data_IF_321679568150
#
_entry.id   IF_321679568150
#
_cell.length_a   1.000
_cell.length_b   1.000
_cell.length_c   1.000
_cell.angle_alpha   90.00
_cell.angle_beta   90.00
_cell.angle_gamma   90.00
#
_symmetry.space_group_name_H-M   'P 1'
#
loop_
_entity.id
_entity.type
_entity.pdbx_description
1 polymer ?
#
# COMPACT_ATOMS: atom_id res chain seq x y z
N UNK A 1 -16.35 -38.67 31.09
CA UNK A 1 -16.53 -38.35 29.91
C UNK A 1 -16.37 -36.67 30.20
N UNK A 2 -14.96 -35.91 29.72
CA UNK A 2 -14.91 -34.46 30.34
C UNK A 2 -14.96 -33.94 29.15
N UNK A 3 -16.52 -33.16 28.87
CA UNK A 3 -17.02 -32.19 27.84
C UNK A 3 -16.00 -31.10 27.64
N UNK A 4 -15.50 -31.19 26.24
CA UNK A 4 -14.62 -30.14 26.13
C UNK A 4 -15.79 -28.65 25.60
N UNK A 5 -15.27 -28.02 26.60
CA UNK A 5 -15.69 -26.77 26.09
C UNK A 5 -14.92 -25.73 25.11
N UNK A 6 -15.43 -25.98 23.70
CA UNK A 6 -15.27 -25.10 22.88
C UNK A 6 -14.79 -23.54 23.48
N UNK A 7 -13.81 -22.99 22.56
CA UNK A 7 -13.32 -21.88 23.00
C UNK A 7 -14.30 -20.73 22.12
N UNK A 8 -14.63 -19.78 23.14
CA UNK A 8 -14.94 -18.97 22.42
C UNK A 8 -14.79 -18.26 21.00
N UNK A 9 -15.70 -17.92 19.99
CA UNK A 9 -15.60 -17.41 18.82
C UNK A 9 -14.12 -16.07 19.19
N UNK A 10 -13.14 -16.19 18.72
CA UNK A 10 -12.07 -14.58 18.42
C UNK A 10 -12.88 -13.42 18.04
N UNK A 11 -12.71 -12.64 18.48
CA UNK A 11 -13.41 -11.07 17.87
C UNK A 11 -13.18 -10.97 16.56
N UNK A 12 -14.14 -10.85 15.33
CA UNK A 12 -13.67 -10.02 14.45
C UNK A 12 -12.54 -9.61 14.78
N UNK A 13 -11.56 -9.61 13.05
CA UNK A 13 -10.42 -8.83 13.25
C UNK A 13 -10.64 -7.41 13.06
N UNK A 14 -9.60 -6.46 13.53
CA UNK A 14 -10.06 -5.29 13.54
C UNK A 14 -9.70 -4.67 12.11
N UNK A 15 -10.25 -3.91 11.58
CA UNK A 15 -10.49 -3.28 10.15
C UNK A 15 -8.83 -3.06 10.00
N UNK A 16 -8.37 -3.04 8.53
CA UNK A 16 -6.80 -2.48 8.31
C UNK A 16 -6.26 -1.33 8.48
N UNK A 17 -5.12 -1.15 8.75
CA UNK A 17 -4.43 0.46 8.58
C UNK A 17 -4.45 0.64 7.33
N UNK A 18 -4.73 1.51 6.93
CA UNK A 18 -4.28 2.24 5.37
C UNK A 18 -3.61 2.72 5.39
N UNK A 19 -1.98 2.93 4.60
CA UNK A 19 -0.60 3.48 4.63
C UNK A 19 -0.95 3.98 3.16
N UNK A 20 -1.09 5.39 2.47
CA UNK A 20 -0.57 5.92 1.31
C UNK A 20 0.48 6.50 0.94
N UNK A 21 1.36 5.54 0.06
CA UNK A 21 2.57 5.42 -0.84
C UNK A 21 2.36 6.29 -1.44
N UNK A 22 3.06 7.56 -1.83
CA UNK A 22 2.78 8.33 -2.52
C UNK A 22 4.01 8.03 -3.69
N UNK A 23 3.74 8.84 -4.74
CA UNK A 23 4.70 8.57 -6.11
C UNK A 23 6.10 10.17 -5.47
N UNK A 24 7.10 9.63 -6.34
CA UNK A 24 8.50 10.64 -6.34
C UNK A 24 7.84 12.04 -6.19
N UNK A 25 9.32 13.04 -6.16
CA UNK A 25 8.98 14.48 -6.05
C UNK A 25 7.54 14.82 -4.95
N UNK A 26 7.31 13.98 -4.48
CA UNK A 26 5.98 14.52 -3.58
C UNK A 26 7.02 15.16 -1.98
N UNK A 27 6.80 16.62 -1.80
CA UNK A 27 7.81 17.50 -0.48
C UNK A 27 6.49 17.34 0.58
N UNK A 28 5.31 17.82 0.17
CA UNK A 28 4.00 17.82 1.45
C UNK A 28 2.89 16.92 0.54
N UNK A 29 3.21 15.48 0.99
CA UNK A 29 1.87 13.97 0.74
C UNK A 29 -0.03 14.70 0.51
N UNK A 30 0.23 15.51 1.77
CA UNK A 30 -0.94 15.85 2.13
C UNK A 30 -1.86 17.07 1.15
N UNK A 31 -0.76 17.69 0.55
CA UNK A 31 -1.30 18.83 -0.84
C UNK A 31 -1.15 18.35 -1.60
N UNK A 32 -0.61 16.91 -2.05
CA UNK A 32 -0.44 16.50 -3.42
C UNK A 32 -1.10 15.54 -3.81
N UNK A 33 -1.48 15.34 -5.22
CA UNK A 33 -2.60 14.70 -6.19
C UNK A 33 -3.80 14.21 -5.10
N UNK A 34 -4.37 13.35 -4.98
CA UNK A 34 -5.50 13.09 -4.46
C UNK A 34 -5.13 12.45 -2.85
N UNK A 35 -4.25 12.23 -2.36
CA UNK A 35 -3.97 11.63 -1.32
C UNK A 35 -4.76 12.45 0.11
N UNK A 36 -4.21 13.34 -0.05
CA UNK A 36 -5.01 14.14 1.48
C UNK A 36 -6.36 14.16 1.32
N UNK A 37 -6.99 14.24 -0.49
CA UNK A 37 -8.76 13.90 -0.33
C UNK A 37 -8.96 12.64 0.20
N UNK A 38 -8.20 11.73 -0.34
CA UNK A 38 -8.31 10.34 -0.04
C UNK A 38 -8.63 10.08 1.51
N UNK A 39 -7.03 10.58 2.42
CA UNK A 39 -7.27 10.33 3.47
C UNK A 39 -8.60 10.71 4.25
N UNK A 40 -8.62 12.02 4.01
CA UNK A 40 -10.03 12.68 4.70
C UNK A 40 -11.30 12.05 4.37
N UNK A 41 -11.19 11.74 3.11
CA UNK A 41 -12.44 10.59 3.02
C UNK A 41 -12.80 9.22 3.99
N UNK A 42 -11.74 8.83 4.15
CA UNK A 42 -11.26 7.37 4.73
C UNK A 42 -11.63 7.66 6.10
N UNK A 43 -10.66 8.85 6.98
CA UNK A 43 -10.59 9.00 8.54
C UNK A 43 -12.54 9.46 8.97
N UNK A 44 -12.84 10.63 8.18
CA UNK A 44 -13.72 11.37 8.26
C UNK A 44 -15.20 10.66 7.85
N UNK A 45 -15.51 9.95 6.46
CA UNK A 45 -16.71 9.36 6.16
C UNK A 45 -17.06 8.11 6.26
N UNK A 46 -15.66 7.50 6.51
CA UNK A 46 -15.93 5.51 6.90
C UNK A 46 -14.82 5.01 8.02
N UNK A 47 -14.73 6.32 9.09
CA UNK A 47 -13.78 5.89 10.14
C UNK A 47 -12.88 5.16 9.58
N UNK A 48 -12.43 4.86 8.78
CA UNK A 48 -10.87 3.60 8.59
C UNK A 48 -9.78 4.67 8.67
N UNK A 49 -9.06 3.94 9.64
CA UNK A 49 -7.42 4.91 10.17
C UNK A 49 -6.74 4.69 8.88
N UNK A 50 -6.06 5.94 8.59
CA UNK A 50 -4.88 5.86 7.31
C UNK A 50 -4.56 7.12 7.40
N UNK A 51 -2.52 6.57 6.81
CA UNK A 51 -1.78 7.11 7.08
C UNK A 51 -1.53 7.80 6.09
N UNK A 52 -0.92 9.20 6.19
CA UNK A 52 -0.53 10.07 4.97
C UNK A 52 -0.15 11.03 5.28
N UNK A 53 1.64 10.24 5.75
CA UNK A 53 2.57 10.84 6.00
C UNK A 53 4.01 10.90 5.06
N UNK A 54 5.20 12.18 4.76
CA UNK A 54 5.66 12.40 4.04
C UNK A 54 6.73 11.29 4.16
N UNK A 55 7.26 11.05 3.01
CA UNK A 55 8.42 9.76 2.86
C UNK A 55 9.90 10.41 2.79
N UNK A 56 11.04 9.84 3.29
CA UNK A 56 12.13 10.12 3.30
C UNK A 56 13.08 10.12 1.68
N UNK A 57 13.95 10.86 1.21
CA UNK A 57 14.18 11.19 -0.35
C UNK A 57 13.12 10.87 -1.23
N UNK A 58 12.46 12.19 -0.98
CA UNK A 58 11.00 12.32 -2.02
C UNK A 58 11.52 12.05 -3.07
N UNK A 59 12.69 12.80 -3.76
CA UNK A 59 13.21 12.90 -5.23
C UNK A 59 13.49 11.61 -6.43
N UNK A 60 13.76 10.73 -5.15
CA UNK A 60 14.35 9.66 -6.06
C UNK A 60 14.08 7.90 -5.56
N UNK A 61 13.00 8.43 -4.58
CA UNK A 61 12.40 7.33 -3.84
C UNK A 61 13.13 5.84 -3.94
N UNK A 62 14.28 6.11 -3.54
CA UNK A 62 15.15 4.78 -3.08
C UNK A 62 14.16 3.19 -2.15
N UNK A 63 14.38 2.34 -3.00
CA UNK A 63 14.11 1.16 -2.03
C UNK A 63 14.25 1.14 -0.50
N UNK A 64 15.68 1.40 -0.78
CA UNK A 64 16.28 1.15 0.86
C UNK A 64 16.22 2.26 1.81
N UNK A 65 15.40 3.13 1.40
CA UNK A 65 14.43 4.43 2.42
C UNK A 65 13.19 3.98 2.54
N UNK A 66 12.64 4.22 1.31
CA UNK A 66 11.05 3.86 1.34
C UNK A 66 10.56 2.61 1.73
N UNK A 67 11.03 1.29 1.38
CA UNK A 67 10.78 -0.23 1.94
C UNK A 67 10.64 -0.22 3.83
N UNK A 68 11.90 0.17 4.09
CA UNK A 68 12.21 0.34 5.39
C UNK A 68 11.04 1.25 6.54
N UNK A 69 11.37 2.52 5.95
CA UNK A 69 10.08 3.52 6.40
C UNK A 69 8.56 3.33 6.31
N UNK A 70 7.86 2.45 5.27
CA UNK A 70 6.61 2.26 5.31
C UNK A 70 6.59 0.61 6.20
N UNK A 71 7.72 0.27 6.31
CA UNK A 71 7.63 -1.20 7.34
C UNK A 71 7.54 -0.66 9.00
N UNK A 72 8.12 0.80 8.98
CA UNK A 72 8.58 1.52 10.59
C UNK A 72 6.98 2.26 10.62
N UNK A 73 6.28 3.04 9.67
CA UNK A 73 4.88 3.50 9.41
C UNK A 73 3.71 2.07 9.86
N UNK A 74 4.17 0.76 9.37
CA UNK A 74 3.20 -0.31 9.82
C UNK A 74 3.49 -0.57 11.21
N UNK A 75 4.32 -0.86 11.91
CA UNK A 75 4.86 -1.36 13.24
C UNK A 75 4.34 -0.06 13.96
N UNK A 76 4.58 0.80 13.52
CA UNK A 76 3.87 2.19 14.67
C UNK A 76 2.13 2.07 14.56
N UNK A 77 1.22 1.85 12.95
CA UNK A 77 0.09 2.04 12.44
C UNK A 77 -0.72 1.12 13.18
N UNK A 78 0.01 -0.36 12.26
CA UNK A 78 -0.72 -1.86 12.57
C UNK A 78 -2.04 -1.54 13.71
N UNK A 79 -3.02 -1.89 13.09
CA UNK A 79 -4.47 -2.46 13.78
C UNK A 79 -3.88 -3.52 15.03
N UNK A 80 -4.50 -3.45 16.19
CA UNK A 80 -4.07 -4.53 17.13
C UNK A 80 -2.51 -4.36 17.79
N UNK A 81 -1.67 -3.65 17.30
CA UNK A 81 -0.61 -4.01 17.02
C UNK A 81 0.07 -4.56 15.89
N UNK A 82 -0.58 -5.04 15.02
CA UNK A 82 -0.12 -6.39 14.13
C UNK A 82 0.12 -5.06 12.68
N UNK A 83 1.83 -4.98 12.25
CA UNK A 83 1.81 -4.73 11.52
C UNK A 83 1.64 -5.62 9.98
N UNK A 84 1.47 -6.63 10.02
CA UNK A 84 0.69 -7.30 8.74
C UNK A 84 -0.70 -7.20 8.64
N UNK A 85 -1.60 -6.19 9.44
CA UNK A 85 -2.96 -6.14 8.99
C UNK A 85 -2.86 -4.06 8.69
N UNK A 86 -1.89 -4.01 7.57
CA UNK A 86 -2.08 -3.05 6.81
C UNK A 86 -2.79 -3.10 5.61
N UNK A 87 -2.97 -1.76 5.18
CA UNK A 87 -3.55 -1.97 3.56
C UNK A 87 -2.67 -0.71 2.63
N UNK A 88 -1.55 -1.10 1.75
CA UNK A 88 -0.92 -0.36 1.10
C UNK A 88 -2.05 0.34 -0.16
N UNK A 89 -1.26 1.77 -0.46
CA UNK A 89 -2.06 2.49 -1.70
C UNK A 89 -0.93 3.09 -2.21
N UNK A 90 -0.44 2.55 -3.17
CA UNK A 90 0.61 3.10 -3.82
C UNK A 90 0.20 3.90 -5.05
N UNK A 91 0.66 5.31 -5.39
CA UNK A 91 1.03 5.82 -6.11
C UNK A 91 1.92 5.98 -7.10
N UNK A 92 2.45 5.27 -8.52
CA UNK A 92 3.37 5.31 -9.43
C UNK A 92 4.75 4.79 -8.61
N UNK A 93 6.20 5.63 -8.28
CA UNK A 93 6.86 4.83 -7.70
C UNK A 93 6.35 4.28 -6.31
N UNK A 94 5.49 4.70 -5.60
CA UNK A 94 4.71 4.24 -4.09
C UNK A 94 3.93 3.08 -4.76
N UNK A 95 3.84 2.54 -6.32
CA UNK A 95 3.53 1.76 -6.27
C UNK A 95 4.07 0.42 -6.49
N UNK A 96 5.55 1.22 -6.90
CA UNK A 96 6.48 0.09 -7.14
C UNK A 96 6.90 -0.51 -5.68
N UNK A 97 7.04 0.49 -4.54
CA UNK A 97 7.64 0.07 -3.57
C UNK A 97 6.63 -0.61 -2.51
N UNK A 98 5.33 -0.46 -2.82
CA UNK A 98 4.53 -1.31 -2.19
C UNK A 98 4.74 -2.62 -2.61
N UNK A 99 5.05 -2.88 -3.90
CA UNK A 99 5.14 -4.36 -4.67
C UNK A 99 6.51 -5.14 -3.76
N UNK A 100 7.53 -3.79 -3.51
CA UNK A 100 8.82 -4.59 -3.05
C UNK A 100 8.29 -4.71 -1.50
N UNK A 101 7.98 -3.91 -0.21
CA UNK A 101 7.21 -4.44 0.10
C UNK A 101 6.85 -5.40 0.67
N UNK A 102 6.02 -5.77 -0.35
CA UNK A 102 5.25 -7.13 -0.21
C UNK A 102 5.83 -8.38 -0.64
N UNK A 103 7.01 -8.00 -0.86
CA UNK A 103 8.52 -9.66 -1.58
C UNK A 103 8.76 -9.46 0.23
N UNK A 104 8.79 -8.68 0.78
CA UNK A 104 9.74 -8.95 2.14
C UNK A 104 8.73 -8.99 3.14
N UNK A 105 7.52 -8.46 3.14
CA UNK A 105 6.58 -8.11 4.68
C UNK A 105 4.95 -8.77 4.66
N UNK A 106 4.47 -9.92 4.97
CA UNK A 106 3.06 -9.52 4.88
C UNK A 106 2.17 -8.42 4.91
N UNK A 107 1.14 -8.51 4.46
CA UNK A 107 0.69 -7.18 4.05
C UNK A 107 -0.85 -7.26 3.49
N UNK A 108 -1.91 -7.02 4.30
CA UNK A 108 -3.51 -7.48 3.69
C UNK A 108 -3.82 -7.09 2.49
N UNK A 109 -3.90 -5.94 1.83
CA UNK A 109 -3.61 -5.95 0.47
C UNK A 109 -3.03 -4.52 0.16
N UNK A 110 -2.64 -5.04 -1.56
CA UNK A 110 -2.10 -3.61 -2.22
C UNK A 110 -3.23 -3.24 -2.96
N UNK A 111 -3.50 -1.74 -3.27
CA UNK A 111 -4.10 -0.99 -4.37
C UNK A 111 -2.50 -0.35 -4.83
N UNK A 112 -2.87 -0.27 -6.37
CA UNK A 112 -1.80 0.33 -7.39
C UNK A 112 -2.55 1.20 -8.00
N UNK A 113 -2.52 2.20 -8.17
CA UNK A 113 -2.57 3.45 -8.67
C UNK A 113 -1.46 3.99 -9.49
N UNK A 114 -1.40 3.38 -10.86
CA UNK A 114 -0.58 3.36 -11.88
C UNK A 114 -1.78 3.28 -13.43
N UNK A 115 -0.67 3.71 -14.38
CA UNK A 115 -1.60 3.42 -15.73
C UNK A 115 -1.44 2.33 -15.99
N UNK A 116 -0.85 0.66 -14.99
CA UNK A 116 -1.45 -0.23 -14.84
C UNK A 116 -1.54 -0.88 -13.77
N UNK A 117 -2.93 -1.24 -13.75
CA UNK A 117 -3.31 -1.34 -12.35
C UNK A 117 -3.28 -2.98 -12.51
N UNK A 118 -2.54 -3.23 -11.00
CA UNK A 118 -2.93 -4.19 -10.25
C UNK A 118 -3.07 -4.85 -9.17
N UNK A 119 -3.89 -5.19 -8.76
CA UNK A 119 -4.55 -5.45 -7.43
C UNK A 119 -4.24 -6.82 -6.75
N UNK A 120 -3.14 -7.16 -5.67
CA UNK A 120 -2.73 -7.90 -5.32
C UNK A 120 -3.36 -7.87 -3.86
N UNK A 121 -4.21 -9.76 -3.78
CA UNK A 121 -4.46 -9.91 -2.56
C UNK A 121 -3.74 -10.94 -2.04
N UNK A 122 -2.86 -10.61 -1.38
CA UNK A 122 -1.96 -11.55 -0.78
C UNK A 122 -2.31 -12.16 1.06
N UNK A 123 -2.24 -13.16 1.27
CA UNK A 123 -2.62 -14.11 2.24
C UNK A 123 -3.47 -15.43 2.15
N UNK A 124 -2.47 -16.81 2.47
CA UNK A 124 -1.82 -17.42 3.12
C UNK A 124 -0.25 -18.18 2.19
N UNK A 125 1.03 -18.33 3.33
CA UNK A 125 1.95 -18.64 2.34
C UNK A 125 1.79 -20.05 1.43
N UNK A 126 0.71 -20.67 1.31
CA UNK A 126 0.30 -21.88 0.89
C UNK A 126 -0.65 -21.82 -0.48
N UNK A 127 -0.96 -21.09 -0.73
CA UNK A 127 -1.99 -20.57 -1.96
C UNK A 127 -1.79 -19.20 -3.24
N UNK A 128 -0.53 -19.58 -3.81
CA UNK A 128 -0.21 -18.55 -4.80
C UNK A 128 -0.77 -19.15 -6.24
N UNK A 129 -2.10 -18.52 -5.67
CA UNK A 129 -2.58 -18.49 -7.67
C UNK A 129 -2.72 -17.25 -8.37
N UNK A 130 -1.57 -16.84 -9.22
CA UNK A 130 -1.97 -15.73 -9.72
C UNK A 130 -3.40 -15.79 -10.56
N UNK A 131 -4.09 -14.90 -10.35
CA UNK A 131 -5.42 -14.26 -11.43
C UNK A 131 -5.21 -12.88 -12.29
N UNK A 132 -4.44 -13.34 -13.20
CA UNK A 132 -4.33 -12.01 -14.56
C UNK A 132 -5.95 -11.59 -15.26
N UNK A 133 -6.40 -10.32 -15.29
CA UNK A 133 -7.36 -9.58 -15.53
C UNK A 133 -6.66 -8.19 -16.15
N UNK A 134 -6.55 -8.39 -17.79
CA UNK A 134 -6.45 -6.78 -18.22
C UNK A 134 -7.00 -6.11 -18.83
N UNK A 135 -8.17 -5.12 -18.68
CA UNK A 135 -8.66 -4.37 -19.17
C UNK A 135 -7.94 -2.98 -19.89
N UNK A 136 -7.41 -2.73 -20.98
CA UNK A 136 -7.29 -2.15 -22.06
C UNK A 136 -7.87 -1.15 -22.64
N UNK A 137 -8.52 0.08 -22.60
CA UNK A 137 -8.67 1.04 -22.76
C UNK A 137 -8.41 2.37 -23.69
N UNK A 138 -7.75 2.12 -24.91
CA UNK A 138 -6.77 3.22 -25.88
C UNK A 138 -7.23 4.18 -25.70
N UNK A 139 -7.12 5.40 -25.41
CA UNK A 139 -7.30 6.63 -25.81
C UNK A 139 -6.47 8.10 -24.66
N UNK A 140 -5.15 8.22 -25.16
CA UNK A 140 -4.63 9.46 -25.03
C UNK A 140 -3.32 9.72 -24.91
N UNK A 141 -2.42 9.78 -25.64
CA UNK A 141 -1.00 9.58 -25.97
C UNK A 141 -0.60 11.41 -25.97
N UNK A 142 -0.05 11.96 -24.82
CA UNK A 142 0.91 13.07 -24.42
C UNK A 142 2.26 13.00 -24.50
N UNK A 143 2.95 14.07 -25.02
CA UNK A 143 4.36 13.86 -25.03
C UNK A 143 5.20 13.61 -23.96
N UNK A 144 5.91 12.59 -23.82
CA UNK A 144 6.77 12.56 -23.08
C UNK A 144 8.21 13.09 -22.53
N UNK A 145 8.06 13.90 -21.47
CA UNK A 145 9.11 14.59 -21.04
C UNK A 145 10.36 12.79 -20.45
N UNK A 146 11.56 12.94 -20.78
CA UNK A 146 12.22 11.96 -20.58
C UNK A 146 12.51 11.70 -18.69
N UNK A 147 11.83 10.60 -18.21
CA UNK A 147 11.90 10.21 -17.04
C UNK A 147 13.17 9.49 -17.26
N UNK A 148 14.75 9.62 -16.30
CA UNK A 148 15.42 8.57 -16.22
C UNK A 148 15.39 7.13 -16.71
N UNK A 149 16.46 6.62 -17.17
CA UNK A 149 16.15 4.96 -17.31
C UNK A 149 15.87 4.11 -16.06
N UNK A 150 14.84 3.35 -16.16
CA UNK A 150 14.10 2.13 -15.05
C UNK A 150 15.44 1.42 -14.47
N UNK A 151 16.84 1.48 -14.63
CA UNK A 151 18.10 0.95 -14.13
C UNK A 151 18.37 1.92 -12.67
N UNK A 152 17.73 3.23 -12.63
CA UNK A 152 18.14 4.14 -11.79
C UNK A 152 17.53 4.34 -10.75
N UNK A 153 16.08 3.66 -11.06
CA UNK A 153 14.77 4.01 -9.91
C UNK A 153 14.38 2.69 -9.88
N UNK A 154 15.17 1.35 -9.14
CA UNK A 154 14.46 0.51 -8.30
C UNK A 154 15.91 -0.42 -7.01
#
# INVERSE_FOLDING_TARGET
>A
MKSASTPPPSSPPSPPTVIICPGNGCGNIRRSNWYGLLHDKLVNDHNIECVCENFPDPLHARREKWVPHMRAVAEKHGADSDPDNVVLIGHSSGAQASLRYAELYPVRGVVLEDNVAIAARLAPPHACTKSYLTSTNPQTAVPTHHSPPIHEIL
#
